data_IF_551454604929
#
_entry.id   IF_551454604929
#
_cell.length_a   1.000
_cell.length_b   1.000
_cell.length_c   1.000
_cell.angle_alpha   90.00
_cell.angle_beta   90.00
_cell.angle_gamma   90.00
#
_symmetry.space_group_name_H-M   'P 1'
#
loop_
_entity.id
_entity.type
_entity.pdbx_description
1 polymer ?
#
# COMPACT_ATOMS: atom_id res chain seq x y z
N UNK A 1 -5.28 33.99 -3.46
CA UNK A 1 -5.00 32.46 -3.90
C UNK A 1 -4.87 31.82 -2.54
N UNK A 2 -5.18 30.59 -2.73
CA UNK A 2 -5.17 29.72 -1.20
C UNK A 2 -4.49 27.86 -1.89
N UNK A 3 -3.29 27.68 -0.84
CA UNK A 3 -3.03 26.88 -0.84
C UNK A 3 -3.48 25.39 -0.04
N UNK A 4 -3.70 24.30 -0.80
CA UNK A 4 -3.53 23.37 -0.30
C UNK A 4 -2.67 22.55 -0.08
N UNK A 5 -2.65 21.76 1.00
CA UNK A 5 -1.39 20.55 0.86
C UNK A 5 -2.28 19.57 1.54
N UNK A 6 -1.71 18.37 0.99
CA UNK A 6 -2.13 16.91 0.23
C UNK A 6 -3.17 16.87 1.50
N UNK A 7 -2.85 16.30 2.72
CA UNK A 7 -4.24 15.78 3.61
C UNK A 7 -5.55 16.92 3.29
N UNK A 8 -5.71 18.12 2.89
CA UNK A 8 -6.45 19.15 2.58
C UNK A 8 -6.71 18.90 1.42
N UNK A 9 -6.70 18.18 0.44
CA UNK A 9 -6.83 18.16 -1.39
C UNK A 9 -7.99 18.40 -1.53
N UNK A 10 -9.15 17.06 -1.20
CA UNK A 10 -10.72 17.45 -1.37
C UNK A 10 -11.18 19.06 -0.84
N UNK A 11 -10.94 19.20 0.11
CA UNK A 11 -11.20 21.03 -0.29
C UNK A 11 -11.07 21.72 -1.21
N UNK A 12 -10.35 21.35 -2.06
CA UNK A 12 -9.74 22.42 -3.57
C UNK A 12 -11.09 22.62 -4.29
N UNK A 13 -12.02 21.14 -3.76
CA UNK A 13 -12.69 20.95 -5.17
C UNK A 13 -14.19 21.65 -4.49
N UNK A 14 -14.29 22.83 -5.88
CA UNK A 14 -15.52 23.79 -6.02
C UNK A 14 -16.84 22.98 -5.16
N UNK A 15 -17.11 21.71 -5.66
CA UNK A 15 -18.00 20.53 -5.20
C UNK A 15 -18.17 19.82 -3.73
N UNK A 16 -16.96 20.36 -3.03
CA UNK A 16 -16.15 19.51 -1.75
C UNK A 16 -17.61 19.65 -0.86
N UNK A 17 -18.02 18.89 -0.29
CA UNK A 17 -18.90 18.55 0.93
C UNK A 17 -18.38 17.42 1.96
N UNK A 18 -18.42 18.01 3.46
CA UNK A 18 -17.82 17.70 4.42
C UNK A 18 -18.30 15.69 4.48
N UNK A 19 -19.89 15.52 4.34
CA UNK A 19 -20.33 14.47 4.60
C UNK A 19 -20.22 13.49 3.60
N UNK A 20 -19.71 13.80 2.14
CA UNK A 20 -19.49 12.99 1.21
C UNK A 20 -18.54 11.45 1.51
N UNK A 21 -17.39 11.78 2.16
CA UNK A 21 -16.51 10.71 2.34
C UNK A 21 -17.64 9.70 3.69
N UNK A 22 -18.71 9.98 4.20
CA UNK A 22 -18.98 8.81 5.21
C UNK A 22 -19.92 7.84 4.28
N UNK A 23 -20.25 8.71 2.91
CA UNK A 23 -21.06 8.09 1.79
C UNK A 23 -19.98 7.11 1.25
N UNK A 24 -18.71 7.43 0.95
CA UNK A 24 -17.84 6.82 0.28
C UNK A 24 -17.24 5.78 0.54
N UNK A 25 -16.98 5.71 2.07
CA UNK A 25 -16.21 4.70 2.58
C UNK A 25 -17.35 3.51 2.95
N UNK A 26 -18.56 3.37 3.50
CA UNK A 26 -19.32 2.56 3.63
C UNK A 26 -19.47 1.55 2.05
N UNK A 27 -19.90 2.64 1.19
CA UNK A 27 -19.75 2.29 -0.46
C UNK A 27 -18.91 1.53 -0.90
N UNK A 28 -18.01 2.28 -0.23
CA UNK A 28 -16.35 1.52 -0.87
C UNK A 28 -15.97 0.64 -0.62
N UNK A 29 -16.55 0.26 1.44
CA UNK A 29 -16.40 -1.17 1.25
C UNK A 29 -17.40 -2.25 0.87
N UNK A 30 -18.32 -1.97 0.83
CA UNK A 30 -19.55 -2.90 0.11
C UNK A 30 -19.63 -3.60 -1.38
N UNK A 31 -18.74 -2.16 -1.97
CA UNK A 31 -18.17 -2.66 -3.16
C UNK A 31 -17.09 -3.43 -3.18
N UNK A 32 -16.11 -3.32 -2.43
CA UNK A 32 -14.91 -4.27 -1.96
C UNK A 32 -15.09 -5.45 -1.88
N UNK A 33 -15.93 -5.82 -1.14
CA UNK A 33 -16.78 -7.07 -0.57
C UNK A 33 -17.49 -7.64 -2.05
N UNK A 34 -18.27 -7.18 -2.76
CA UNK A 34 -18.56 -7.87 -4.10
C UNK A 34 -17.20 -8.16 -5.04
N UNK A 35 -16.60 -6.94 -5.18
CA UNK A 35 -15.58 -7.27 -6.13
C UNK A 35 -14.36 -8.35 -5.73
N UNK A 36 -13.78 -8.72 -4.33
CA UNK A 36 -13.37 -9.79 -3.53
C UNK A 36 -14.15 -10.91 -4.31
N UNK A 37 -15.51 -11.34 -4.37
CA UNK A 37 -16.03 -12.54 -3.70
C UNK A 37 -16.40 -12.77 -5.60
N UNK A 38 -16.17 -11.85 -6.42
CA UNK A 38 -15.79 -12.03 -7.99
C UNK A 38 -14.63 -12.57 -7.82
N UNK A 39 -13.53 -12.00 -8.06
CA UNK A 39 -12.04 -12.28 -7.46
C UNK A 39 -11.95 -13.98 -6.73
N UNK A 40 -12.71 -14.14 -6.19
CA UNK A 40 -12.66 -15.50 -5.05
C UNK A 40 -13.69 -16.79 -5.79
N UNK A 41 -14.55 -16.41 -6.81
CA UNK A 41 -15.23 -17.05 -7.78
C UNK A 41 -14.22 -17.44 -9.20
N UNK A 42 -13.98 -16.46 -9.73
CA UNK A 42 -12.92 -16.50 -10.75
C UNK A 42 -11.89 -17.42 -10.13
N UNK A 43 -11.26 -17.19 -9.25
CA UNK A 43 -10.08 -18.23 -9.27
C UNK A 43 -10.33 -19.53 -8.79
N UNK A 44 -11.56 -19.39 -8.23
CA UNK A 44 -11.94 -20.98 -7.52
C UNK A 44 -12.62 -21.93 -8.78
N UNK A 45 -13.18 -20.90 -9.83
CA UNK A 45 -13.02 -21.69 -11.19
C UNK A 45 -11.93 -22.26 -11.73
N UNK A 46 -10.68 -21.45 -12.13
CA UNK A 46 -9.88 -21.58 -12.54
C UNK A 46 -9.52 -22.69 -11.72
N UNK A 47 -9.26 -23.05 -10.46
CA UNK A 47 -8.63 -23.93 -9.69
C UNK A 47 -9.46 -25.24 -9.89
N UNK A 48 -10.39 -25.23 -9.60
CA UNK A 48 -11.50 -26.24 -9.83
C UNK A 48 -11.66 -27.29 -12.12
N UNK A 49 -11.17 -25.79 -12.36
CA UNK A 49 -11.14 -26.32 -14.28
C UNK A 49 -9.53 -26.66 -14.64
N UNK A 50 -8.57 -26.39 -13.79
CA UNK A 50 -6.88 -26.54 -14.10
C UNK A 50 -6.16 -27.70 -13.07
N UNK A 51 -6.61 -27.09 -11.91
CA UNK A 51 -5.99 -28.50 -10.55
C UNK A 51 -6.35 -29.89 -10.80
N UNK A 52 -5.88 -30.67 -10.28
CA UNK A 52 -5.69 -31.79 -9.94
C UNK A 52 -6.89 -32.33 -8.61
N UNK A 53 -7.31 -33.46 -7.87
CA UNK A 53 -8.09 -33.20 -6.58
C UNK A 53 -7.55 -32.93 -5.58
N UNK A 54 -5.96 -33.85 -5.63
CA UNK A 54 -4.66 -33.58 -4.17
C UNK A 54 -4.43 -31.84 -4.48
N UNK A 55 -4.60 -31.74 -6.05
CA UNK A 55 -3.75 -30.18 -6.40
C UNK A 55 -4.75 -28.89 -5.47
N UNK A 56 -6.10 -29.30 -5.59
CA UNK A 56 -6.69 -28.39 -5.76
C UNK A 56 -7.22 -28.39 -3.20
N UNK A 57 -6.96 -29.97 -2.85
CA UNK A 57 -6.95 -29.50 -1.44
C UNK A 57 -5.76 -28.87 -1.28
N UNK A 58 -4.54 -29.01 -1.77
CA UNK A 58 -3.23 -27.97 -1.42
C UNK A 58 -3.56 -26.81 -2.13
N UNK A 59 -3.74 -26.31 -2.48
CA UNK A 59 -4.37 -24.86 -3.12
C UNK A 59 -5.58 -24.35 -1.82
N UNK A 60 -6.41 -25.08 -1.48
CA UNK A 60 -7.40 -24.94 -0.47
C UNK A 60 -7.00 -24.53 1.02
N UNK A 61 -6.26 -25.37 1.19
CA UNK A 61 -5.61 -25.07 2.40
C UNK A 61 -4.17 -24.13 2.99
N UNK A 62 -3.85 -24.05 1.75
CA UNK A 62 -2.64 -22.92 1.57
C UNK A 62 -3.49 -21.55 1.12
N UNK A 63 -4.49 -21.59 0.85
CA UNK A 63 -5.22 -20.13 0.65
C UNK A 63 -5.20 -19.81 1.85
N UNK A 64 -6.07 -20.40 2.74
CA UNK A 64 -6.28 -20.05 4.34
C UNK A 64 -5.53 -19.90 5.16
N UNK A 65 -3.83 -20.35 4.78
CA UNK A 65 -3.36 -20.14 5.92
C UNK A 65 -1.83 -18.89 5.24
N UNK A 66 -1.86 -17.78 6.41
CA UNK A 66 -0.95 -16.30 5.93
C UNK A 66 0.42 -16.76 5.64
N UNK A 67 1.09 -17.64 6.07
CA UNK A 67 2.74 -18.42 5.89
C UNK A 67 2.58 -19.17 4.29
N UNK A 68 1.95 -19.92 4.17
CA UNK A 68 1.75 -20.45 3.07
C UNK A 68 1.12 -20.16 1.55
N UNK A 69 0.12 -19.37 1.79
CA UNK A 69 -0.64 -18.26 0.65
C UNK A 69 0.85 -18.28 -0.40
N UNK A 70 1.96 -17.53 0.47
CA UNK A 70 2.91 -17.26 -0.97
C UNK A 70 3.71 -18.10 -1.80
N UNK A 71 3.24 -19.64 -1.38
CA UNK A 71 3.84 -20.59 -2.11
C UNK A 71 3.25 -21.53 -3.05
N UNK A 72 2.36 -20.94 -3.01
CA UNK A 72 1.13 -21.59 -3.96
C UNK A 72 0.49 -20.52 -5.12
N UNK A 73 0.69 -20.29 -6.66
CA UNK A 73 0.37 -19.12 -7.38
C UNK A 73 -0.73 -19.33 -7.37
N UNK A 74 -1.80 -19.93 -6.88
CA UNK A 74 -3.54 -19.10 -7.26
C UNK A 74 -4.15 -18.73 -5.88
N UNK A 75 -3.26 -19.13 -4.72
CA UNK A 75 -3.55 -18.60 -3.42
C UNK A 75 -2.72 -17.54 -3.10
N UNK A 76 -1.77 -17.09 -4.08
CA UNK A 76 -1.12 -15.89 -4.04
C UNK A 76 -1.64 -14.68 -5.05
N UNK A 77 -2.24 -15.82 -6.46
CA UNK A 77 -3.30 -14.47 -7.58
C UNK A 77 -4.95 -13.97 -6.40
N UNK A 78 -4.78 -14.99 -5.68
CA UNK A 78 -6.37 -14.55 -4.38
C UNK A 78 -5.98 -13.22 -3.75
N UNK A 79 -4.91 -13.52 -2.84
CA UNK A 79 -4.57 -12.65 -1.87
C UNK A 79 -4.30 -11.38 -2.74
N UNK A 80 -3.34 -11.03 -3.33
CA UNK A 80 -3.19 -9.90 -4.22
C UNK A 80 -3.81 -9.30 -5.29
N UNK A 81 -5.14 -9.81 -6.08
CA UNK A 81 -6.13 -9.60 -6.94
C UNK A 81 -6.95 -9.46 -5.50
N UNK A 82 -7.43 -9.63 -4.74
CA UNK A 82 -8.56 -9.15 -3.54
C UNK A 82 -8.26 -8.36 -3.09
N UNK A 83 -6.79 -7.79 -2.64
CA UNK A 83 -6.55 -6.54 -2.01
C UNK A 83 -6.61 -5.52 -3.09
N UNK A 84 -6.08 -5.66 -4.44
CA UNK A 84 -6.09 -4.41 -5.44
C UNK A 84 -7.63 -4.06 -5.87
N UNK A 85 -8.66 -5.18 -5.58
CA UNK A 85 -9.92 -4.49 -5.95
C UNK A 85 -10.36 -3.30 -5.28
N UNK A 86 -9.67 -3.20 -4.18
CA UNK A 86 -10.01 -2.01 -3.62
C UNK A 86 -9.97 -0.70 -3.97
N UNK A 87 -8.88 -0.34 -5.36
CA UNK A 87 -8.87 0.64 -5.99
C UNK A 87 -10.25 0.77 -6.63
N UNK A 88 -10.53 -0.13 -7.73
CA UNK A 88 -11.55 0.11 -8.34
C UNK A 88 -12.62 0.24 -7.68
N UNK A 89 -12.66 -0.18 -6.90
CA UNK A 89 -14.17 -0.36 -5.50
C UNK A 89 -14.09 1.25 -4.92
N UNK A 90 -13.29 1.95 -4.66
CA UNK A 90 -13.17 2.88 -4.35
C UNK A 90 -13.26 4.03 -5.12
N UNK A 91 -12.89 3.99 -6.52
CA UNK A 91 -13.07 4.83 -7.75
C UNK A 91 -14.40 4.48 -8.19
N UNK A 92 -15.25 3.77 -8.12
CA UNK A 92 -17.05 3.46 -8.59
C UNK A 92 -17.44 4.00 -7.24
N UNK A 93 -17.17 3.64 -5.90
CA UNK A 93 -17.93 4.87 -4.89
C UNK A 93 -17.97 6.11 -4.94
N UNK A 94 -16.43 6.63 -5.42
CA UNK A 94 -16.28 8.14 -5.38
C UNK A 94 -17.01 8.63 -6.45
N UNK A 95 -17.12 7.94 -7.50
CA UNK A 95 -17.63 8.14 -8.90
C UNK A 95 -19.46 8.52 -8.79
N UNK A 96 -20.20 7.29 -8.06
CA UNK A 96 -21.41 7.06 -7.65
C UNK A 96 -21.97 8.12 -6.47
N UNK A 97 -20.95 8.75 -5.81
CA UNK A 97 -21.14 9.89 -4.64
C UNK A 97 -21.12 10.99 -5.31
N UNK A 98 -20.05 11.23 -6.43
CA UNK A 98 -19.58 12.72 -7.02
C UNK A 98 -18.60 13.34 -5.74
N UNK A 99 -17.73 12.47 -5.14
CA UNK A 99 -16.69 12.88 -4.44
C UNK A 99 -15.71 13.36 -5.44
N UNK A 100 -15.56 14.38 -6.12
CA UNK A 100 -14.38 14.66 -6.94
C UNK A 100 -13.46 13.47 -7.61
N UNK A 101 -12.69 14.56 -7.95
CA UNK A 101 -11.60 13.77 -8.78
C UNK A 101 -10.86 12.15 -8.17
N UNK A 102 -10.41 11.39 -8.92
CA UNK A 102 -9.49 10.30 -7.94
C UNK A 102 -8.24 10.66 -8.22
N UNK A 103 -7.77 12.03 -9.54
CA UNK A 103 -6.57 12.53 -9.36
C UNK A 103 -5.91 12.95 -8.21
N UNK A 104 -6.85 13.76 -7.50
CA UNK A 104 -6.49 14.83 -6.96
C UNK A 104 -6.02 13.64 -5.69
N UNK A 105 -6.55 11.98 -5.37
CA UNK A 105 -6.20 11.25 -4.61
C UNK A 105 -4.32 10.69 -4.63
N UNK A 106 -4.44 11.42 -6.46
CA UNK A 106 -2.96 10.89 -6.63
C UNK A 106 -1.65 11.67 -6.17
N UNK A 107 -1.85 12.86 -6.45
CA UNK A 107 -1.05 14.17 -6.44
C UNK A 107 -1.91 15.53 -6.12
N UNK A 108 -1.16 16.71 -5.64
CA UNK A 108 -1.27 17.97 -5.73
C UNK A 108 -1.20 18.33 -6.81
N UNK A 109 -0.60 17.27 -8.17
CA UNK A 109 -0.87 17.96 -9.76
C UNK A 109 -1.85 17.17 -10.13
N UNK A 110 -2.96 16.71 -9.62
CA UNK A 110 -4.06 15.55 -10.09
C UNK A 110 -3.80 14.50 -10.41
N UNK A 111 -2.56 14.09 -10.66
CA UNK A 111 -2.24 12.79 -11.24
C UNK A 111 -0.98 12.26 -10.71
N UNK A 112 -0.90 11.14 -10.98
CA UNK A 112 0.36 10.27 -10.54
C UNK A 112 1.68 11.59 -11.50
N UNK A 113 2.77 11.86 -10.52
CA UNK A 113 3.68 12.48 -11.17
C UNK A 113 4.80 10.91 -11.57
N UNK A 114 4.83 10.48 -12.94
CA UNK A 114 5.61 9.48 -12.79
C UNK A 114 6.96 9.31 -12.87
N UNK A 115 7.60 10.57 -13.31
CA UNK A 115 8.96 11.44 -13.21
C UNK A 115 9.41 11.10 -11.60
N UNK A 116 8.78 11.45 -10.92
CA UNK A 116 8.97 11.53 -9.53
C UNK A 116 8.85 10.14 -9.06
N UNK A 117 7.72 9.28 -8.74
CA UNK A 117 7.68 8.07 -8.59
C UNK A 117 8.95 7.05 -9.19
N UNK A 118 9.53 7.41 -10.40
CA UNK A 118 10.76 6.51 -10.80
C UNK A 118 11.65 6.88 -9.83
N UNK A 119 12.12 8.32 -9.70
CA UNK A 119 13.49 8.97 -8.56
C UNK A 119 13.04 8.36 -7.19
N UNK A 120 11.44 8.28 -6.78
CA UNK A 120 11.43 7.32 -5.58
C UNK A 120 11.70 6.37 -5.19
N UNK A 121 11.76 4.95 -6.28
CA UNK A 121 11.87 4.39 -6.17
C UNK A 121 13.79 4.29 -6.18
N UNK A 122 14.52 4.95 -6.20
CA UNK A 122 16.01 4.46 -6.16
C UNK A 122 15.98 4.65 -4.41
N UNK A 123 15.56 5.46 -3.27
CA UNK A 123 15.82 5.31 -1.96
C UNK A 123 15.26 3.83 -1.28
N UNK A 124 13.87 3.66 -1.96
CA UNK A 124 12.96 2.76 -1.79
C UNK A 124 13.93 1.31 -1.75
N UNK A 125 14.60 0.92 -3.51
CA UNK A 125 15.08 0.00 -3.70
C UNK A 125 16.33 -0.08 -2.71
N UNK A 126 16.93 0.69 -2.21
CA UNK A 126 18.19 0.72 -1.33
C UNK A 126 17.63 0.32 0.44
N UNK A 127 16.32 0.79 0.60
CA UNK A 127 15.93 0.59 1.75
C UNK A 127 15.25 -0.82 1.99
N UNK A 128 14.47 -1.65 0.78
CA UNK A 128 14.19 -2.78 0.49
C UNK A 128 15.37 -4.11 0.11
N UNK A 129 16.43 -3.30 -0.39
CA UNK A 129 18.01 -4.08 -0.78
C UNK A 129 19.23 -4.30 0.91
N UNK A 130 18.49 -2.88 1.64
CA UNK A 130 18.97 -3.44 2.98
C UNK A 130 18.37 -4.74 3.93
N UNK A 131 17.22 -4.47 3.36
CA UNK A 131 15.93 -5.55 4.93
C UNK A 131 16.36 -6.72 4.04
N UNK A 132 16.54 -6.80 2.88
CA UNK A 132 16.87 -8.35 2.37
C UNK A 132 18.17 -8.97 2.57
N UNK A 133 19.21 -8.21 2.72
CA UNK A 133 20.60 -8.37 3.05
C UNK A 133 20.59 -8.54 4.49
N UNK A 134 20.06 -7.98 5.32
CA UNK A 134 19.70 -8.14 6.50
C UNK A 134 18.94 -9.32 6.90
N UNK A 135 17.74 -9.76 6.68
CA UNK A 135 16.71 -11.06 6.26
C UNK A 135 17.70 -12.55 6.15
N UNK A 136 18.14 -11.98 4.88
CA UNK A 136 19.42 -13.46 4.27
C UNK A 136 20.79 -13.45 4.79
N UNK A 137 21.25 -12.48 5.46
CA UNK A 137 22.59 -12.72 5.70
C UNK A 137 22.80 -12.21 7.20
N UNK A 138 22.50 -10.93 7.51
CA UNK A 138 22.57 -10.37 9.26
C UNK A 138 21.85 -11.40 10.43
N UNK A 139 20.43 -11.64 10.51
CA UNK A 139 20.11 -12.43 10.87
C UNK A 139 20.43 -13.69 11.13
N UNK A 140 20.66 -14.64 10.08
CA UNK A 140 20.86 -16.03 10.42
C UNK A 140 22.35 -15.96 11.12
N UNK A 141 23.41 -14.74 10.54
CA UNK A 141 24.51 -14.63 11.58
C UNK A 141 24.80 -14.38 12.78
N UNK A 142 23.56 -13.66 13.49
CA UNK A 142 23.52 -13.49 14.58
C UNK A 142 22.92 -14.11 15.50
N UNK A 143 21.75 -14.93 15.27
CA UNK A 143 21.06 -15.86 15.54
C UNK A 143 21.92 -17.22 15.80
N UNK A 144 22.46 -17.34 15.15
CA UNK A 144 23.06 -19.00 14.79
C UNK A 144 21.95 -20.07 13.94
N UNK A 145 20.96 -19.50 13.77
CA UNK A 145 19.99 -20.20 13.03
C UNK A 145 20.15 -19.70 11.62
N UNK A 146 20.44 -21.01 10.53
CA UNK A 146 20.65 -20.94 9.02
C UNK A 146 19.00 -21.04 8.58
N UNK A 147 19.00 -20.52 7.38
CA UNK A 147 18.16 -20.33 7.01
C UNK A 147 16.92 -21.74 6.20
N UNK A 148 18.07 -22.55 6.32
CA UNK A 148 17.81 -24.03 5.48
C UNK A 148 17.97 -23.71 4.19
N UNK A 149 17.45 -24.87 3.47
CA UNK A 149 17.60 -24.80 2.30
C UNK A 149 16.20 -24.56 1.16
N UNK A 150 15.84 -23.90 0.00
CA UNK A 150 14.83 -22.89 -0.12
C UNK A 150 13.90 -24.89 -0.61
N UNK A 151 12.77 -24.67 -0.22
CA UNK A 151 11.99 -25.73 -0.57
C UNK A 151 10.94 -25.61 -1.78
N UNK A 152 10.80 -24.33 -2.05
CA UNK A 152 10.01 -23.89 -3.56
C UNK A 152 10.53 -24.47 -5.15
N UNK A 153 10.10 -25.27 -5.89
CA UNK A 153 10.50 -25.95 -7.17
C UNK A 153 11.17 -24.86 -7.86
N UNK A 154 12.52 -24.49 -8.28
CA UNK A 154 12.32 -23.13 -9.07
C UNK A 154 11.46 -23.17 -10.28
N UNK A 155 10.32 -24.01 -11.27
CA UNK A 155 9.42 -24.15 -12.02
C UNK A 155 8.21 -22.87 -10.88
N UNK A 156 7.94 -23.43 -10.01
CA UNK A 156 6.91 -22.83 -8.79
C UNK A 156 7.38 -21.15 -8.69
N UNK A 157 8.65 -21.05 -8.13
CA UNK A 157 8.90 -20.01 -7.67
C UNK A 157 9.09 -18.75 -8.55
N UNK A 158 9.59 -19.25 -10.04
CA UNK A 158 9.53 -18.26 -11.17
C UNK A 158 8.07 -17.76 -11.70
N UNK A 159 7.22 -19.06 -11.29
CA UNK A 159 5.63 -18.13 -11.92
C UNK A 159 5.11 -17.34 -10.44
N UNK A 160 5.53 -17.52 -9.19
CA UNK A 160 5.41 -16.86 -8.26
C UNK A 160 6.04 -15.10 -8.23
N UNK A 161 7.26 -15.14 -9.25
CA UNK A 161 7.83 -14.36 -8.83
C UNK A 161 6.97 -13.07 -10.11
N UNK A 162 6.49 -13.84 -11.29
CA UNK A 162 6.06 -13.40 -12.35
C UNK A 162 4.27 -12.91 -12.01
N UNK A 163 3.62 -13.64 -10.80
CA UNK A 163 2.66 -12.78 -9.86
C UNK A 163 2.93 -11.75 -9.01
N UNK A 164 3.80 -11.56 -8.35
CA UNK A 164 4.34 -10.70 -7.82
C UNK A 164 4.60 -9.68 -8.56
N UNK A 165 5.10 -9.58 -9.54
CA UNK A 165 5.81 -8.25 -10.61
C UNK A 165 4.60 -7.87 -10.90
N UNK A 166 3.68 -8.63 -11.62
CA UNK A 166 2.27 -8.38 -12.25
C UNK A 166 1.30 -7.37 -11.22
N UNK A 167 1.26 -8.51 -10.06
CA UNK A 167 0.04 -8.52 -9.07
C UNK A 167 0.37 -7.37 -7.57
N UNK A 168 1.52 -7.51 -7.36
CA UNK A 168 2.23 -6.31 -6.10
C UNK A 168 1.80 -4.60 -6.45
N UNK A 169 2.51 -4.83 -7.58
CA UNK A 169 1.92 -2.72 -8.15
C UNK A 169 0.78 -2.40 -7.87
N UNK A 170 0.02 -3.20 -8.16
CA UNK A 170 -1.63 -3.00 -8.33
C UNK A 170 -2.26 -2.83 -7.09
N UNK A 171 -2.23 -3.65 -5.94
CA UNK A 171 -2.18 -4.24 -4.46
C UNK A 171 -1.55 -2.99 -3.74
N UNK A 172 -0.26 -2.86 -4.01
CA UNK A 172 0.29 -2.01 -2.52
C UNK A 172 -0.99 -0.36 -3.07
N UNK A 173 -0.51 -0.22 -4.68
CA UNK A 173 -1.14 0.89 -4.70
C UNK A 173 -2.60 1.01 -4.62
N UNK A 174 -3.26 0.17 -4.64
CA UNK A 174 -4.73 -0.07 -3.76
C UNK A 174 -4.87 0.68 -2.50
N UNK A 175 -3.87 -0.06 -1.86
CA UNK A 175 -3.74 0.35 -0.14
C UNK A 175 -3.47 1.88 -0.09
N UNK A 176 -2.56 2.29 -0.92
CA UNK A 176 -2.30 3.66 -0.48
C UNK A 176 -3.13 4.49 -1.35
N UNK A 177 -4.00 4.52 -2.22
CA UNK A 177 -5.03 4.82 -2.32
C UNK A 177 -6.26 5.15 -1.39
N UNK A 178 -6.12 3.59 -0.70
CA UNK A 178 -7.53 3.85 0.25
C UNK A 178 -6.79 4.52 1.63
N UNK A 179 -6.05 4.43 2.18
CA UNK A 179 -5.61 5.08 3.15
C UNK A 179 -4.58 6.18 3.22
N UNK A 180 -3.90 6.58 2.26
CA UNK A 180 -3.47 8.10 2.25
C UNK A 180 -3.94 8.43 0.94
N UNK A 181 -4.65 7.99 0.14
CA UNK A 181 -5.43 8.80 -0.86
C UNK A 181 -6.83 9.55 -0.24
N UNK A 182 -7.57 8.28 0.43
CA UNK A 182 -8.95 8.69 0.86
C UNK A 182 -9.15 9.07 2.49
N UNK A 183 -8.52 7.89 3.14
CA UNK A 183 -8.25 8.09 4.72
C UNK A 183 -8.28 9.18 5.05
N UNK A 184 -6.99 9.46 4.57
CA UNK A 184 -6.14 10.62 5.21
C UNK A 184 -6.91 12.23 5.19
N UNK A 185 -7.23 12.29 3.31
CA UNK A 185 -8.10 13.47 2.79
C UNK A 185 -9.27 13.55 3.27
N UNK A 186 -10.13 12.57 3.63
CA UNK A 186 -11.67 12.17 4.37
C UNK A 186 -11.17 12.90 5.99
N UNK A 187 -9.99 12.71 6.68
CA UNK A 187 -9.94 13.45 7.86
C UNK A 187 -9.39 14.25 7.86
N UNK A 188 -8.39 14.98 6.94
CA UNK A 188 -7.72 15.97 6.68
C UNK A 188 -8.91 17.41 6.37
N UNK A 189 -9.74 16.41 5.57
CA UNK A 189 -11.01 17.78 4.96
C UNK A 189 -11.65 18.26 6.25
N UNK A 190 -11.81 17.61 7.48
CA UNK A 190 -12.71 18.19 8.85
C UNK A 190 -11.38 18.52 9.85
N UNK A 191 -10.38 17.98 10.41
CA UNK A 191 -8.86 18.52 10.88
C UNK A 191 -7.95 19.39 10.08
N UNK A 192 -7.37 20.22 10.62
CA UNK A 192 -6.67 20.73 9.61
C UNK A 192 -5.34 20.70 10.38
N UNK A 193 -4.84 20.07 11.33
CA UNK A 193 -3.75 19.22 11.71
C UNK A 193 -3.35 17.85 11.02
N UNK A 194 -2.70 17.95 10.68
CA UNK A 194 -1.88 16.99 9.40
C UNK A 194 -1.71 15.84 10.32
N UNK A 195 -1.03 15.59 11.73
CA UNK A 195 -0.73 14.43 12.24
C UNK A 195 -1.94 13.48 12.83
N UNK A 196 -2.99 14.11 13.01
CA UNK A 196 -4.15 13.89 13.25
C UNK A 196 -4.68 12.62 11.95
N UNK A 197 -4.65 13.20 10.87
CA UNK A 197 -5.34 12.64 9.59
C UNK A 197 -4.27 11.51 8.99
N UNK A 198 -2.54 11.96 9.50
CA UNK A 198 -1.06 10.24 9.51
C UNK A 198 -2.03 9.57 10.27
N UNK A 199 -2.61 10.29 11.87
CA UNK A 199 -2.70 8.68 12.53
C UNK A 199 -3.87 7.85 12.10
N UNK A 200 -5.20 8.97 11.81
CA UNK A 200 -6.18 8.26 11.59
C UNK A 200 -5.86 7.28 10.02
N UNK A 201 -5.50 7.58 8.94
CA UNK A 201 -5.15 6.48 8.12
C UNK A 201 -4.05 5.84 8.29
N UNK A 202 -3.30 5.39 9.01
CA UNK A 202 -2.44 4.58 9.76
C UNK A 202 -3.06 3.40 10.40
N UNK A 203 -4.04 3.98 11.89
CA UNK A 203 -4.80 3.35 12.19
C UNK A 203 -5.76 1.78 11.77
N UNK A 204 -6.03 1.95 10.93
CA UNK A 204 -7.19 1.20 10.29
C UNK A 204 -6.05 0.31 9.19
N UNK A 205 -5.30 0.84 8.64
CA UNK A 205 -3.88 0.07 7.93
C UNK A 205 -3.22 -1.16 8.59
N UNK A 206 -2.91 -0.80 9.77
CA UNK A 206 -2.47 -1.70 10.90
C UNK A 206 -3.26 -3.08 11.29
N UNK A 207 -4.81 -2.19 11.46
CA UNK A 207 -5.64 -3.38 11.89
C UNK A 207 -6.12 -4.00 10.74
N UNK A 208 -6.01 -3.86 9.45
CA UNK A 208 -5.79 -5.02 8.53
C UNK A 208 -5.23 -6.15 8.62
N UNK A 209 -3.73 -5.95 9.33
CA UNK A 209 -3.33 -6.72 9.02
C UNK A 209 -3.04 -7.95 10.05
N UNK A 210 -2.98 -8.96 9.87
CA UNK A 210 -3.33 -10.19 10.70
C UNK A 210 -1.49 -11.10 11.48
N UNK A 211 -1.43 -9.87 11.83
CA UNK A 211 0.06 -10.04 12.27
C UNK A 211 0.40 -10.51 13.88
N UNK A 212 1.56 -10.69 13.87
CA UNK A 212 1.72 -10.40 15.80
C UNK A 212 2.16 -9.13 16.14
N UNK A 213 2.55 -8.84 17.51
CA UNK A 213 2.56 -7.46 17.89
C UNK A 213 3.48 -6.75 17.51
N UNK A 214 5.18 -7.21 17.31
CA UNK A 214 6.29 -6.72 16.73
C UNK A 214 5.93 -6.98 15.07
N UNK A 215 5.19 -7.25 14.58
CA UNK A 215 4.81 -7.23 13.29
C UNK A 215 4.01 -6.22 13.09
N UNK A 216 2.74 -6.05 13.57
CA UNK A 216 1.66 -5.14 13.64
C UNK A 216 2.55 -3.51 14.11
N UNK A 217 3.59 -3.36 14.86
CA UNK A 217 4.46 -2.73 15.17
C UNK A 217 5.30 -1.86 14.04
N UNK A 218 6.01 -3.09 12.84
CA UNK A 218 6.77 -2.66 11.82
C UNK A 218 5.70 -1.99 10.92
N UNK A 219 4.46 -3.00 10.87
CA UNK A 219 3.62 -1.76 10.10
C UNK A 219 2.89 -0.39 10.18
N UNK A 220 2.90 -0.29 12.01
CA UNK A 220 2.69 1.19 12.27
C UNK A 220 3.66 2.04 12.01
N UNK A 221 4.80 1.90 12.12
CA UNK A 221 6.24 2.68 11.40
C UNK A 221 6.34 2.73 10.06
N UNK A 222 5.74 2.12 9.07
CA UNK A 222 5.63 2.15 8.00
C UNK A 222 4.58 2.79 7.48
N UNK A 223 3.43 2.39 8.05
CA UNK A 223 2.10 3.46 8.23
C UNK A 223 2.45 4.84 8.47
N UNK A 224 2.79 5.34 9.67
CA UNK A 224 3.05 6.64 9.41
C UNK A 224 4.28 7.08 9.14
N UNK A 225 5.75 6.62 8.14
CA UNK A 225 5.98 7.46 7.55
C UNK A 225 5.92 7.75 6.11
N UNK A 226 5.11 6.40 5.59
CA UNK A 226 4.23 6.89 4.41
C UNK A 226 2.85 7.50 4.55
N UNK A 227 2.65 7.88 5.13
CA UNK A 227 1.45 9.08 5.26
C UNK A 227 2.02 9.94 5.24
N UNK A 228 3.54 10.35 6.19
CA UNK A 228 3.98 11.57 6.27
C UNK A 228 4.83 11.85 5.08
N UNK A 229 5.02 10.94 4.16
CA UNK A 229 5.61 11.72 3.17
C UNK A 229 4.70 11.85 2.39
N UNK A 230 3.52 11.29 2.25
CA UNK A 230 2.47 11.65 1.24
C UNK A 230 2.61 13.10 1.67
N UNK A 231 2.13 13.62 2.79
CA UNK A 231 1.87 14.98 3.15
C UNK A 231 2.96 15.71 2.71
N UNK A 232 3.83 15.48 3.41
CA UNK A 232 5.19 16.04 2.67
C UNK A 232 5.66 16.33 1.36
N UNK A 233 5.10 15.35 0.37
CA UNK A 233 5.84 15.28 -1.07
C UNK A 233 4.56 15.81 -2.27
N UNK A 234 3.49 16.00 -1.43
CA UNK A 234 2.34 16.06 -2.14
C UNK A 234 1.16 15.29 -2.74
N UNK A 235 1.58 14.11 -2.50
CA UNK A 235 1.11 12.82 -3.57
C UNK A 235 1.57 11.65 -3.10
N UNK A 236 1.16 10.19 -3.63
CA UNK A 236 1.13 9.23 -3.29
C UNK A 236 2.78 8.84 -3.97
N UNK A 237 3.21 9.07 -4.51
CA UNK A 237 4.15 8.04 -5.54
C UNK A 237 5.71 7.65 -4.64
N UNK A 238 6.02 8.41 -3.65
CA UNK A 238 6.89 7.94 -2.49
C UNK A 238 6.57 6.63 -1.96
N UNK A 239 5.20 6.73 -1.27
CA UNK A 239 4.28 5.73 -0.60
C UNK A 239 4.33 4.49 -1.46
N UNK A 240 3.41 4.81 -2.46
CA UNK A 240 3.84 3.54 -3.85
C UNK A 240 4.97 3.26 -3.96
N UNK A 241 5.81 3.87 -4.32
CA UNK A 241 7.63 3.28 -4.63
C UNK A 241 7.58 1.83 -3.35
N UNK A 242 7.80 2.85 -2.07
CA UNK A 242 8.36 1.87 -1.02
C UNK A 242 7.61 0.49 -0.62
N UNK A 243 6.19 0.69 -0.75
CA UNK A 243 5.15 -0.39 -0.34
C UNK A 243 5.48 -1.17 -1.68
N UNK A 244 5.77 -1.25 -2.97
CA UNK A 244 5.50 -2.00 -4.08
C UNK A 244 7.00 -2.69 -3.75
N UNK A 245 7.85 -2.34 -3.67
CA UNK A 245 9.05 -2.77 -2.98
C UNK A 245 9.19 -3.64 -2.20
N UNK A 246 8.94 -3.42 -1.26
CA UNK A 246 8.92 -3.84 0.22
C UNK A 246 7.84 -4.92 -0.02
N UNK A 247 6.58 -4.88 -0.85
CA UNK A 247 5.94 -6.18 -0.84
C UNK A 247 6.46 -7.12 -2.20
N UNK A 248 7.18 -7.02 -2.75
CA UNK A 248 8.05 -7.66 -3.40
C UNK A 248 9.08 -8.58 -2.61
N UNK A 249 9.78 -8.38 -1.67
CA UNK A 249 10.75 -8.36 -1.11
C UNK A 249 10.36 -9.42 -0.11
N UNK A 250 9.30 -8.63 0.92
CA UNK A 250 8.43 -9.52 1.88
C UNK A 250 7.43 -10.43 1.31
N UNK A 251 7.15 -11.36 0.57
CA UNK A 251 6.73 -12.17 -0.57
C UNK A 251 7.45 -12.74 -1.20
N UNK A 252 8.52 -11.83 -2.22
CA UNK A 252 9.18 -12.98 -3.24
C UNK A 252 10.60 -13.65 -1.94
N UNK A 253 10.86 -13.42 -1.17
CA UNK A 253 11.98 -13.97 -0.67
C UNK A 253 11.39 -15.17 -0.05
N UNK A 254 10.44 -15.43 1.00
CA UNK A 254 9.91 -16.18 2.18
C UNK A 254 9.15 -16.78 0.79
N UNK A 255 8.27 -16.90 -0.43
CA UNK A 255 8.15 -17.76 -1.71
C UNK A 255 8.95 -18.70 -1.81
N UNK A 256 10.49 -18.54 -1.59
CA UNK A 256 11.72 -19.36 -1.85
C UNK A 256 11.22 -20.76 -0.72
N UNK A 257 10.62 -20.58 0.23
CA UNK A 257 10.00 -21.57 0.85
C UNK A 257 11.15 -22.16 1.82
N UNK A 258 11.77 -20.92 2.55
CA UNK A 258 13.18 -21.73 3.70
C UNK A 258 11.72 -21.54 5.01
N UNK A 259 12.32 -22.66 6.04
CA UNK A 259 11.90 -23.15 7.31
C UNK A 259 11.89 -22.02 8.10
N UNK A 260 12.45 -21.04 8.00
CA UNK A 260 12.78 -20.25 9.10
C UNK A 260 12.60 -18.79 8.79
N UNK A 261 11.84 -18.62 7.45
CA UNK A 261 11.33 -17.48 7.16
C UNK A 261 9.68 -17.31 6.88
N UNK A 262 9.27 -16.71 8.09
CA UNK A 262 7.69 -16.34 8.25
C UNK A 262 7.44 -15.10 7.49
N UNK A 263 6.08 -14.75 6.82
CA UNK A 263 5.34 -13.14 6.66
C UNK A 263 5.20 -12.34 7.81
N UNK A 264 4.28 -13.26 8.31
CA UNK A 264 3.02 -12.93 9.03
C UNK A 264 3.51 -12.58 10.61
N UNK A 265 5.14 -12.96 10.96
CA UNK A 265 5.28 -12.80 12.47
C UNK A 265 6.81 -12.12 12.77
N UNK A 266 7.09 -10.50 12.98
CA UNK A 266 7.60 -10.01 12.91
C UNK A 266 8.40 -10.74 15.00
N UNK A 267 9.84 -9.71 14.69
CA UNK A 267 10.38 -10.24 15.89
C UNK A 267 10.78 -8.39 16.80
N UNK A 268 11.19 -8.08 18.07
CA UNK A 268 11.83 -7.52 18.45
C UNK A 268 13.09 -6.69 17.47
N UNK A 269 13.73 -7.95 16.66
CA UNK A 269 14.89 -6.82 16.10
C UNK A 269 14.27 -6.44 14.55
N UNK A 270 12.76 -6.99 14.13
CA UNK A 270 12.80 -6.39 13.06
C UNK A 270 12.03 -5.52 13.34
N UNK A 271 10.81 -4.95 14.10
CA UNK A 271 10.69 -3.83 14.66
C UNK A 271 11.70 -2.54 14.49
N UNK A 272 12.99 -2.84 15.54
CA UNK A 272 14.22 -2.14 15.79
C UNK A 272 14.75 -1.79 14.37
N UNK A 273 14.80 -2.32 13.35
CA UNK A 273 15.42 -2.08 12.10
C UNK A 273 14.27 -1.29 11.38
N UNK A 274 13.25 -1.65 11.29
CA UNK A 274 11.67 -0.63 10.58
C UNK A 274 12.06 0.98 11.25
N UNK A 275 12.35 0.68 13.02
CA UNK A 275 12.28 2.10 13.49
C UNK A 275 13.54 3.03 13.24
N UNK A 276 14.57 1.87 12.96
CA UNK A 276 15.65 2.98 12.01
C UNK A 276 16.00 3.63 10.39
N UNK A 277 15.71 1.81 9.80
CA UNK A 277 15.78 2.37 8.21
C UNK A 277 14.58 3.26 7.79
N UNK A 278 13.24 2.93 8.18
CA UNK A 278 11.99 3.37 7.76
C UNK A 278 12.26 5.12 7.77
N UNK A 279 12.78 5.79 8.89
CA UNK A 279 13.01 7.08 9.01
C UNK A 279 14.03 7.51 8.28
N UNK A 280 15.29 6.96 7.81
CA UNK A 280 16.60 7.21 7.18
C UNK A 280 15.82 7.11 5.53
N UNK A 281 15.12 6.24 5.15
CA UNK A 281 14.27 5.95 3.93
C UNK A 281 13.33 7.32 3.73
N UNK A 282 12.74 7.58 5.21
CA UNK A 282 11.59 9.40 4.86
C UNK A 282 13.11 10.89 4.48
N UNK A 283 13.75 10.33 5.00
CA UNK A 283 14.95 11.68 4.85
C UNK A 283 15.90 11.77 3.78
N UNK A 284 16.12 10.44 2.96
CA UNK A 284 16.63 10.53 1.53
C UNK A 284 15.40 10.78 0.82
N UNK A 285 14.53 10.37 1.06
CA UNK A 285 12.98 10.87 0.04
C UNK A 285 12.76 12.54 -0.15
N UNK A 286 12.85 13.06 1.16
CA UNK A 286 12.32 14.30 1.72
C UNK A 286 14.03 15.17 0.78
N UNK A 287 15.02 14.60 1.31
CA UNK A 287 16.17 15.48 0.50
C UNK A 287 16.06 15.55 -1.25
N UNK A 288 15.65 14.74 -1.79
CA UNK A 288 15.64 14.16 -3.01
C UNK A 288 14.53 15.30 -3.43
N UNK A 289 13.02 15.12 -2.56
CA UNK A 289 11.91 15.95 -2.65
C UNK A 289 12.55 17.12 -2.86
N UNK A 290 13.44 17.98 -1.75
CA UNK A 290 13.36 19.53 -2.05
C UNK A 290 14.12 20.05 -3.33
N UNK A 291 14.83 19.04 -3.49
CA UNK A 291 15.75 19.34 -4.56
C UNK A 291 15.10 19.13 -6.09
N UNK A 292 13.63 18.62 -6.19
CA UNK A 292 12.66 18.32 -7.55
C UNK A 292 12.66 19.23 -8.13
N UNK A 293 12.14 20.47 -7.32
CA UNK A 293 11.78 21.17 -7.88
C UNK A 293 10.27 21.09 -7.80
N UNK A 294 9.72 20.09 -7.31
CA UNK A 294 8.33 19.79 -7.03
C UNK A 294 7.25 20.53 -6.05
N UNK A 295 5.76 21.02 -6.71
CA UNK A 295 5.21 21.39 -5.44
C UNK A 295 4.83 20.21 -4.64
N UNK A 296 4.60 20.66 -2.83
CA UNK A 296 3.88 20.09 -1.89
C UNK A 296 2.36 20.14 -1.65
N UNK A 297 2.02 21.39 -2.28
CA UNK A 297 0.55 22.12 -2.09
C UNK A 297 0.15 22.53 -3.60
N UNK A 298 -1.12 22.38 -3.88
CA UNK A 298 -2.20 23.24 -4.72
C UNK A 298 -2.84 24.60 -4.63
N UNK A 299 -2.53 25.17 -5.53
CA UNK A 299 -2.89 26.78 -5.31
C UNK A 299 -3.69 26.78 -6.21
N UNK A 300 -4.84 27.20 -5.89
CA UNK A 300 -6.41 27.36 -6.42
C UNK A 300 -6.93 29.06 -6.55
N UNK A 301 -6.82 30.00 -7.65
CA UNK A 301 -7.26 30.83 -7.75
C UNK A 301 -8.71 31.01 -7.30
N UNK A 302 -9.21 31.77 -6.24
CA UNK A 302 -10.25 31.93 -5.97
C UNK A 302 -11.17 32.77 -6.98
N UNK A 303 -12.43 32.46 -7.47
CA UNK A 303 -13.35 33.26 -8.84
C UNK A 303 -13.15 34.71 -7.68
N UNK A 304 -12.75 35.93 -8.62
CA UNK A 304 -13.04 37.07 -7.69
C UNK A 304 -14.78 36.99 -7.34
N UNK A 305 -15.30 37.29 -6.21
CA UNK A 305 -16.50 37.79 -5.87
C UNK A 305 -16.92 38.79 -6.68
N UNK A 306 -18.02 38.34 -7.94
CA UNK A 306 -18.39 39.08 -8.28
C UNK A 306 -18.98 40.32 -7.38
N UNK A 307 -18.81 41.56 -7.74
CA UNK A 307 -19.55 42.70 -6.49
C UNK A 307 -20.88 42.39 -7.31
N UNK A 308 -21.85 42.53 -5.94
CA UNK A 308 -23.59 42.34 -6.64
C UNK A 308 -23.81 43.76 -7.33
N UNK A 309 -24.29 43.38 -9.20
CA UNK A 309 -24.55 44.34 -9.38
C UNK A 309 -25.64 45.46 -8.78
N UNK A 310 -25.12 46.96 -9.26
CA UNK A 310 -25.94 47.27 -8.36
C UNK A 310 -27.40 47.60 -9.07
#
# INVERSE_FOLDING_TARGET
MTGYAYHRLDRADPGYRWWRPLLVAPLAFVLYIVFSLIVLGVVELVALGTLSDDGYDRYSLQSTSANAVITDPLALVLLLAGVAVMAPALWLARVIVRAGSFGWMSSVAGRLRWRWLFVALLPAAAYTGVQAAIMLVVQPAITGEPLGEPTTPVSTYLVLLVVLLLLVPFQASAEEYVFRGFVLQAVGGWVRWWPVAVLASSVPFVLGHLYNWWGLGEILVFALVTAWLTVRTGGLEAAIGVHVLNNIVAFGVPALGFENLTVADGSPESLAIAVVLMPLYALAVDRIFRRSGLSSVRTVERAPLVAPLP
#
